data_IF_847741121054
#
_entry.id   IF_847741121054
#
_cell.length_a   1.000
_cell.length_b   1.000
_cell.length_c   1.000
_cell.angle_alpha   90.00
_cell.angle_beta   90.00
_cell.angle_gamma   90.00
#
_symmetry.space_group_name_H-M   'P 1'
#
loop_
_entity.id
_entity.type
_entity.pdbx_description
1 polymer ?
#
# COMPACT_ATOMS: atom_id res chain seq x y z
N UNK A 1 30.06 34.79 14.28
CA UNK A 1 29.24 34.37 12.84
C UNK A 1 29.66 33.03 12.78
N UNK A 2 30.10 32.26 13.14
CA UNK A 2 30.23 30.47 13.54
C UNK A 2 29.37 30.03 13.89
N UNK A 3 28.37 30.63 15.18
CA UNK A 3 28.09 29.26 15.86
C UNK A 3 26.50 29.55 15.35
N UNK A 4 26.05 30.25 14.52
CA UNK A 4 24.61 30.16 14.04
C UNK A 4 24.37 29.59 12.85
N UNK A 5 25.23 28.92 12.24
CA UNK A 5 25.40 28.19 11.02
C UNK A 5 24.81 26.57 11.98
N UNK A 6 25.23 26.10 12.54
CA UNK A 6 25.39 24.74 13.37
C UNK A 6 23.96 24.54 13.63
N UNK A 7 23.13 25.82 14.21
CA UNK A 7 21.56 25.53 14.08
C UNK A 7 20.78 24.89 13.21
N UNK A 8 20.98 25.08 11.52
CA UNK A 8 20.12 24.92 10.45
C UNK A 8 20.38 23.70 9.83
N UNK A 9 21.11 22.31 10.59
CA UNK A 9 21.07 20.92 10.36
C UNK A 9 20.08 20.35 11.37
N UNK A 10 19.55 20.91 12.22
CA UNK A 10 18.38 20.06 12.68
C UNK A 10 16.92 19.61 11.92
N UNK A 11 17.05 18.73 11.84
CA UNK A 11 15.93 18.08 11.14
C UNK A 11 14.58 18.36 12.02
N UNK A 12 13.19 18.42 11.89
CA UNK A 12 12.25 18.69 13.15
C UNK A 12 12.46 17.30 13.40
N UNK A 13 11.90 17.14 14.97
CA UNK A 13 12.06 16.16 15.68
C UNK A 13 10.43 15.26 15.65
N UNK A 14 10.80 14.00 15.21
CA UNK A 14 9.80 13.01 14.91
C UNK A 14 8.78 13.51 15.51
N UNK A 15 8.89 13.58 16.91
CA UNK A 15 7.85 13.95 18.16
C UNK A 15 7.05 15.05 17.22
N UNK A 16 7.77 16.20 17.38
CA UNK A 16 7.08 17.67 17.21
C UNK A 16 6.76 17.63 15.86
N UNK A 17 6.96 17.42 14.74
CA UNK A 17 6.35 16.61 13.64
C UNK A 17 4.98 16.25 13.74
N UNK A 18 5.09 14.78 14.79
CA UNK A 18 3.83 13.61 14.92
C UNK A 18 2.70 14.94 15.44
N UNK A 19 3.04 16.06 16.60
CA UNK A 19 2.19 16.98 17.39
C UNK A 19 1.51 17.86 16.19
N UNK A 20 2.10 18.01 15.13
CA UNK A 20 1.76 19.02 14.05
C UNK A 20 0.67 17.86 12.93
N UNK A 21 1.00 17.01 12.73
CA UNK A 21 0.39 16.09 12.11
C UNK A 21 -1.15 15.72 12.93
N UNK A 22 -1.43 15.79 14.20
CA UNK A 22 -2.24 15.19 15.15
C UNK A 22 -3.07 16.32 14.95
N UNK A 23 -2.75 17.48 14.63
CA UNK A 23 -4.46 18.69 14.57
C UNK A 23 -4.70 18.79 13.09
N UNK A 24 -4.61 17.96 12.61
CA UNK A 24 -5.50 17.57 11.56
C UNK A 24 -6.33 16.68 11.77
N UNK A 25 -6.49 15.49 12.93
CA UNK A 25 -6.58 14.28 12.72
C UNK A 25 -8.55 14.07 13.31
N UNK A 26 -9.09 15.78 13.94
CA UNK A 26 -9.86 15.94 14.80
C UNK A 26 -11.49 16.78 14.09
N UNK A 27 -11.64 16.56 13.35
CA UNK A 27 -12.70 17.44 12.66
C UNK A 27 -13.60 16.68 11.22
N UNK A 28 -13.78 15.12 11.27
CA UNK A 28 -13.97 14.76 9.90
C UNK A 28 -14.94 14.27 10.11
N UNK A 29 -16.26 13.83 10.98
CA UNK A 29 -17.19 13.05 10.44
C UNK A 29 -18.42 13.67 9.89
N UNK A 30 -17.90 13.77 9.03
CA UNK A 30 -19.09 14.32 7.50
C UNK A 30 -18.41 14.05 6.17
N UNK A 31 -18.82 12.52 5.63
CA UNK A 31 -19.04 11.62 4.23
C UNK A 31 -19.48 13.03 3.34
N UNK A 32 -18.49 13.58 3.22
CA UNK A 32 -18.45 15.20 1.80
C UNK A 32 -17.65 14.43 0.75
N UNK A 33 -17.51 14.15 -0.36
CA UNK A 33 -17.05 13.80 -1.29
C UNK A 33 -16.11 15.50 -1.49
N UNK A 34 -14.80 15.16 -0.83
CA UNK A 34 -13.97 16.77 -0.79
C UNK A 34 -13.22 16.73 -2.49
N UNK A 35 -13.38 17.53 -3.19
CA UNK A 35 -12.42 17.60 -4.15
C UNK A 35 -10.77 17.15 -3.33
N UNK A 36 -10.18 16.83 -4.53
CA UNK A 36 -8.79 16.13 -4.48
C UNK A 36 -7.70 17.61 -4.37
N UNK A 37 -8.00 18.32 -3.24
CA UNK A 37 -7.17 19.83 -3.19
C UNK A 37 -6.42 19.81 -2.31
N UNK A 38 -5.15 19.77 -2.51
CA UNK A 38 -4.08 19.74 -1.64
C UNK A 38 -4.46 21.56 -0.91
N UNK A 39 -4.42 21.00 0.68
CA UNK A 39 -4.43 22.43 1.38
C UNK A 39 -2.45 22.78 1.98
N UNK A 40 -2.39 24.11 1.41
CA UNK A 40 -1.53 24.52 1.76
C UNK A 40 -1.70 25.94 3.01
N UNK A 41 -0.60 25.32 4.31
CA UNK A 41 -0.18 26.73 5.21
C UNK A 41 0.67 26.88 5.14
N UNK A 42 1.23 28.22 5.50
CA UNK A 42 2.38 28.50 6.10
C UNK A 42 2.69 28.18 7.45
N UNK A 43 3.89 27.35 7.25
CA UNK A 43 3.60 26.43 8.87
C UNK A 43 5.04 27.78 9.69
N UNK A 44 5.81 28.41 9.26
CA UNK A 44 6.86 29.13 9.70
C UNK A 44 7.16 30.29 8.84
N UNK A 45 8.13 31.19 8.86
CA UNK A 45 8.72 32.01 7.92
C UNK A 45 9.42 31.33 6.70
N UNK A 46 9.79 30.06 6.78
CA UNK A 46 10.55 29.72 5.95
C UNK A 46 10.17 28.15 5.00
N UNK A 47 9.04 27.59 5.58
CA UNK A 47 8.21 26.02 5.25
C UNK A 47 6.93 26.41 5.11
N UNK A 48 6.09 25.70 4.02
CA UNK A 48 4.73 25.42 4.12
C UNK A 48 4.70 24.13 3.92
N UNK A 49 3.36 24.04 4.98
CA UNK A 49 3.18 22.87 5.49
C UNK A 49 1.51 22.27 4.17
N UNK A 50 1.81 21.40 3.35
CA UNK A 50 0.87 20.49 2.70
C UNK A 50 0.47 19.62 2.52
N UNK A 51 -0.73 19.17 2.57
CA UNK A 51 -1.62 18.15 2.91
C UNK A 51 -2.50 17.45 2.24
N UNK A 52 -2.53 16.17 1.53
CA UNK A 52 -3.58 15.80 0.74
C UNK A 52 -4.12 14.34 1.01
N UNK A 53 -5.26 14.85 1.01
CA UNK A 53 -5.83 13.16 1.15
C UNK A 53 -6.78 12.35 -0.16
N UNK A 54 -6.27 11.36 -0.51
CA UNK A 54 -6.75 10.62 -1.28
C UNK A 54 -7.67 9.46 -0.95
N UNK A 55 -9.09 8.65 -2.04
CA UNK A 55 -9.35 7.30 -1.41
C UNK A 55 -8.45 6.59 -2.50
N UNK A 56 -7.33 5.73 -1.81
CA UNK A 56 -6.53 5.32 -2.79
C UNK A 56 -6.71 3.65 -1.85
N UNK A 57 -6.17 2.37 -2.56
CA UNK A 57 -6.04 1.05 -1.71
C UNK A 57 -7.30 0.28 -1.41
N UNK A 58 -8.17 1.02 -0.68
CA UNK A 58 -9.28 1.02 -0.58
C UNK A 58 -9.68 1.69 0.68
N UNK A 59 -8.94 2.78 0.84
CA UNK A 59 -8.66 3.70 2.06
C UNK A 59 -8.31 4.73 2.14
N UNK A 60 -8.65 5.97 2.78
CA UNK A 60 -8.03 6.91 3.25
C UNK A 60 -6.31 7.00 2.66
N UNK A 61 -5.95 7.64 2.16
CA UNK A 61 -4.11 7.94 2.33
C UNK A 61 -4.56 9.56 2.45
N UNK A 62 -3.84 9.29 3.22
CA UNK A 62 -3.03 11.29 3.41
C UNK A 62 -1.70 11.08 3.86
N UNK A 63 -1.18 12.57 3.03
CA UNK A 63 0.40 12.73 2.89
C UNK A 63 0.28 14.52 3.47
N UNK A 64 1.42 14.42 4.46
CA UNK A 64 1.68 15.89 4.83
C UNK A 64 3.13 16.06 4.90
N UNK A 65 3.48 17.41 3.70
CA UNK A 65 4.92 17.66 3.71
C UNK A 65 4.95 19.31 4.25
N UNK A 66 6.32 19.38 4.71
CA UNK A 66 7.36 20.08 4.87
C UNK A 66 8.17 20.54 4.08
N UNK A 67 8.11 22.11 3.49
CA UNK A 67 8.78 21.89 2.04
C UNK A 67 9.02 23.67 1.91
N UNK A 68 10.18 24.17 1.45
CA UNK A 68 10.09 25.55 1.32
C UNK A 68 9.09 26.25 0.12
N UNK A 69 9.60 25.55 -1.22
CA UNK A 69 8.72 25.99 -1.82
C UNK A 69 6.95 25.00 -1.86
N UNK A 70 5.80 26.06 -2.14
CA UNK A 70 4.54 24.94 -2.09
C UNK A 70 4.57 23.97 -3.28
N UNK A 71 4.76 25.07 -4.59
CA UNK A 71 4.11 24.28 -5.16
C UNK A 71 5.27 22.85 -6.22
N UNK A 72 6.54 23.10 -5.01
CA UNK A 72 7.23 21.71 -5.23
C UNK A 72 6.56 20.76 -4.52
N UNK A 73 6.05 21.07 -3.35
CA UNK A 73 5.67 19.98 -2.31
C UNK A 73 4.22 19.23 -2.78
N UNK A 74 3.42 20.38 -3.55
CA UNK A 74 1.93 19.85 -4.43
C UNK A 74 2.88 19.41 -5.68
N UNK A 75 3.76 19.40 -6.37
CA UNK A 75 3.58 18.39 -7.86
C UNK A 75 4.30 16.86 -6.87
N UNK A 76 5.27 16.56 -5.65
CA UNK A 76 5.98 15.93 -5.12
C UNK A 76 4.54 15.25 -4.50
N UNK A 77 3.73 15.49 -4.14
CA UNK A 77 2.13 14.81 -3.58
C UNK A 77 1.59 14.36 -4.59
N UNK A 78 1.51 15.17 -5.88
CA UNK A 78 0.41 14.38 -7.27
C UNK A 78 1.51 13.44 -7.77
N UNK A 79 3.05 13.10 -7.69
CA UNK A 79 3.65 12.33 -8.31
C UNK A 79 3.63 10.88 -7.20
N UNK A 80 3.74 10.93 -5.89
CA UNK A 80 3.76 10.28 -4.70
C UNK A 80 2.41 9.48 -5.24
N UNK A 81 1.24 9.91 -5.05
CA UNK A 81 -0.54 9.47 -5.67
C UNK A 81 -0.43 8.93 -7.08
N UNK A 82 0.38 9.35 -8.18
CA UNK A 82 0.22 8.60 -9.39
C UNK A 82 1.01 7.21 -8.94
N UNK A 83 2.42 7.62 -8.62
CA UNK A 83 3.02 5.94 -8.36
C UNK A 83 2.09 5.17 -7.18
N UNK A 84 0.94 5.22 -6.07
CA UNK A 84 0.12 4.74 -5.37
C UNK A 84 -1.27 3.98 -6.36
N UNK A 85 -1.29 5.14 -7.47
CA UNK A 85 -2.36 4.18 -8.38
C UNK A 85 -2.00 3.36 -9.47
N UNK A 86 -0.70 3.81 -10.34
CA UNK A 86 -0.21 2.72 -10.89
C UNK A 86 0.18 1.63 -10.31
N UNK A 87 0.90 1.27 -8.72
CA UNK A 87 0.98 0.25 -8.15
C UNK A 87 -0.59 -0.43 -7.91
N UNK A 88 -1.14 0.45 -7.93
CA UNK A 88 -2.88 -0.22 -7.47
C UNK A 88 -3.43 -1.46 -8.63
N UNK A 89 -3.40 -0.77 -9.72
CA UNK A 89 -3.37 -1.39 -10.58
C UNK A 89 -2.87 -2.56 -11.36
N UNK A 90 -1.55 -2.94 -10.88
CA UNK A 90 -0.96 -4.02 -10.81
C UNK A 90 -1.68 -4.99 -9.81
N UNK A 91 -1.66 -4.77 -8.45
CA UNK A 91 -1.48 -5.59 -7.27
C UNK A 91 -3.05 -5.75 -6.86
N UNK A 92 -3.90 -5.18 -7.14
CA UNK A 92 -4.82 -5.08 -6.22
C UNK A 92 -5.58 -6.39 -6.99
N UNK A 93 -6.60 -7.38 -5.92
CA UNK A 93 -7.09 -8.85 -6.64
C UNK A 93 -8.80 -8.23 -7.11
N UNK A 94 -9.33 -6.93 -6.19
CA UNK A 94 -10.94 -6.43 -6.29
C UNK A 94 -11.24 -6.18 -7.90
N UNK A 95 -10.04 -5.43 -8.43
CA UNK A 95 -10.22 -5.42 -9.85
C UNK A 95 -10.32 -5.75 -10.52
N UNK A 96 -10.98 -7.15 -11.66
CA UNK A 96 -10.55 -7.94 -12.77
C UNK A 96 -9.98 -7.83 -13.46
N UNK A 97 -9.22 -5.88 -13.89
CA UNK A 97 -8.64 -6.11 -15.01
C UNK A 97 -6.76 -6.34 -14.65
N UNK A 98 -6.68 -6.48 -13.20
CA UNK A 98 -5.09 -6.62 -12.63
C UNK A 98 -4.63 -7.94 -12.77
N UNK A 99 -3.31 -7.11 -13.09
CA UNK A 99 -2.58 -8.99 -13.31
C UNK A 99 -2.76 -9.82 -11.83
N UNK A 100 -2.67 -9.55 -10.85
CA UNK A 100 -3.35 -10.37 -9.65
C UNK A 100 -4.52 -11.11 -9.98
N UNK A 101 -5.20 -10.01 -10.41
CA UNK A 101 -6.95 -10.79 -10.75
C UNK A 101 -6.34 -12.02 -12.03
N UNK A 102 -5.61 -11.55 -13.25
CA UNK A 102 -5.28 -12.08 -13.94
C UNK A 102 -4.80 -13.81 -13.63
N UNK A 103 -3.75 -13.52 -12.96
CA UNK A 103 -3.34 -14.43 -12.40
C UNK A 103 -3.78 -15.76 -11.70
N UNK A 104 -4.75 -15.31 -10.69
CA UNK A 104 -5.71 -15.68 -9.72
C UNK A 104 -6.96 -16.59 -10.92
N UNK A 105 -6.87 -16.00 -11.46
CA UNK A 105 -8.52 -16.51 -13.07
C UNK A 105 -7.25 -17.76 -13.87
N UNK A 106 -6.79 -17.17 -14.31
CA UNK A 106 -5.76 -18.08 -14.85
C UNK A 106 -4.89 -19.51 -14.40
N UNK A 107 -4.40 -19.25 -13.70
CA UNK A 107 -3.40 -19.84 -12.68
C UNK A 107 -1.58 -19.48 -13.37
N UNK A 108 -1.48 -18.80 -14.00
CA UNK A 108 -0.85 -18.73 -15.21
C UNK A 108 -0.31 -16.96 -15.69
N UNK A 109 0.66 -16.06 -15.17
CA UNK A 109 1.13 -14.64 -15.49
C UNK A 109 1.83 -14.78 -15.86
N UNK A 110 2.13 -14.39 -17.96
CA UNK A 110 3.06 -14.06 -18.54
C UNK A 110 3.38 -12.73 -18.45
N UNK A 111 4.55 -12.20 -18.59
CA UNK A 111 4.85 -10.21 -18.65
C UNK A 111 4.56 -9.54 -17.14
N UNK A 112 4.70 -10.03 -15.99
CA UNK A 112 4.79 -9.88 -14.59
C UNK A 112 5.25 -8.69 -14.81
N UNK A 113 4.44 -7.56 -14.19
CA UNK A 113 4.97 -6.36 -13.84
C UNK A 113 6.29 -5.97 -12.80
N UNK A 114 7.21 -5.53 -13.11
CA UNK A 114 8.19 -5.81 -12.19
C UNK A 114 8.08 -5.38 -10.49
N UNK A 115 7.52 -4.54 -10.24
CA UNK A 115 6.71 -4.54 -8.95
C UNK A 115 6.10 -5.81 -8.33
N UNK A 116 5.40 -5.92 -9.17
CA UNK A 116 4.40 -7.34 -8.87
C UNK A 116 5.44 -8.18 -8.04
N UNK A 117 6.66 -8.84 -9.60
CA UNK A 117 7.28 -9.87 -9.43
C UNK A 117 8.00 -9.50 -8.04
N UNK A 118 8.61 -8.23 -7.80
CA UNK A 118 9.44 -8.12 -6.32
C UNK A 118 8.55 -8.36 -5.20
N UNK A 119 7.41 -8.04 -5.32
CA UNK A 119 6.59 -7.74 -4.02
C UNK A 119 5.90 -9.63 -3.98
N UNK A 120 5.95 -10.55 -4.83
CA UNK A 120 5.68 -12.34 -4.79
C UNK A 120 7.37 -12.19 -4.43
N UNK A 121 8.12 -11.78 -4.87
CA UNK A 121 9.73 -12.25 -4.48
C UNK A 121 9.67 -12.19 -2.85
N UNK A 122 9.43 -11.09 -2.28
CA UNK A 122 9.73 -10.83 -1.18
C UNK A 122 8.51 -11.48 -0.05
N UNK A 123 7.27 -12.00 -0.83
CA UNK A 123 6.57 -12.46 0.15
C UNK A 123 6.94 -14.37 0.32
N UNK A 124 7.80 -14.70 -0.67
CA UNK A 124 7.86 -16.40 -0.64
C UNK A 124 9.03 -16.12 0.20
N UNK A 125 9.83 -14.87 0.19
CA UNK A 125 11.12 -14.83 1.51
C UNK A 125 10.58 -14.90 2.61
N UNK A 126 9.37 -13.87 2.62
CA UNK A 126 9.08 -14.28 3.95
C UNK A 126 8.19 -15.08 4.99
N UNK A 127 7.61 -16.02 3.78
CA UNK A 127 7.10 -17.36 3.76
C UNK A 127 7.77 -18.09 4.69
N UNK A 128 9.41 -18.40 4.16
CA UNK A 128 10.35 -19.08 4.09
C UNK A 128 10.86 -18.84 5.69
N UNK A 129 11.22 -17.35 6.16
CA UNK A 129 11.77 -16.67 7.29
C UNK A 129 10.53 -16.86 8.54
N UNK A 130 9.14 -16.70 8.27
CA UNK A 130 8.50 -17.24 9.48
C UNK A 130 8.21 -18.64 9.11
N UNK A 131 8.32 -19.68 8.74
CA UNK A 131 7.75 -21.16 8.37
C UNK A 131 6.65 -21.12 8.37
N UNK A 132 6.01 -20.23 7.11
CA UNK A 132 4.68 -20.51 6.97
C UNK A 132 3.79 -19.51 7.70
N UNK A 133 4.02 -19.03 8.58
CA UNK A 133 2.92 -18.35 9.18
C UNK A 133 2.39 -16.80 8.44
N UNK A 134 3.42 -16.34 7.25
CA UNK A 134 3.27 -15.71 6.11
C UNK A 134 2.85 -16.07 4.83
N UNK A 135 1.54 -16.29 4.37
CA UNK A 135 1.25 -16.80 3.28
C UNK A 135 0.61 -16.32 2.13
N UNK A 136 0.76 -15.70 1.02
CA UNK A 136 0.15 -15.02 -0.21
C UNK A 136 -0.88 -16.11 -0.82
N UNK A 137 -0.51 -17.35 -0.55
CA UNK A 137 -1.58 -18.30 -1.07
C UNK A 137 -2.88 -18.61 -0.33
N UNK A 138 -3.14 -17.76 0.90
CA UNK A 138 -4.16 -17.98 1.54
C UNK A 138 -5.47 -17.20 1.01
N UNK A 139 -5.32 -16.96 -0.42
CA UNK A 139 -6.37 -16.37 -1.08
C UNK A 139 -8.09 -17.33 -1.05
N UNK A 140 -8.07 -18.76 -1.25
CA UNK A 140 -9.02 -19.54 -1.29
C UNK A 140 -9.55 -19.51 0.31
N UNK A 141 -8.70 -19.57 1.30
CA UNK A 141 -9.51 -19.40 2.70
C UNK A 141 -10.14 -17.84 3.19
N UNK A 142 -9.91 -17.21 2.51
CA UNK A 142 -10.15 -14.99 2.27
C UNK A 142 -11.40 -15.05 1.35
N UNK A 143 -11.47 -16.04 0.71
CA UNK A 143 -12.75 -16.14 -0.24
C UNK A 143 -13.36 -16.97 0.46
N UNK A 144 -13.38 -18.14 1.01
CA UNK A 144 -14.38 -18.57 1.50
C UNK A 144 -15.01 -18.31 2.94
N UNK A 145 -13.93 -17.20 3.48
CA UNK A 145 -14.83 -16.64 4.58
C UNK A 145 -15.76 -15.37 4.45
N UNK A 146 -15.42 -14.45 3.78
CA UNK A 146 -15.81 -13.48 2.22
C UNK A 146 -17.24 -14.05 1.91
N UNK A 147 -17.07 -15.48 1.34
CA UNK A 147 -18.59 -15.83 0.69
C UNK A 147 -19.35 -15.96 1.81
N UNK A 148 -19.06 -16.59 2.76
CA UNK A 148 -19.84 -17.04 4.02
C UNK A 148 -20.45 -15.86 4.57
N UNK A 149 -19.49 -14.87 4.94
CA UNK A 149 -20.31 -13.35 5.81
C UNK A 149 -21.21 -12.63 4.78
N UNK A 150 -20.51 -12.77 3.11
CA UNK A 150 -21.34 -11.64 2.50
C UNK A 150 -22.88 -12.26 2.16
N UNK A 151 -23.43 -13.33 2.46
CA UNK A 151 -24.72 -14.00 2.48
C UNK A 151 -25.98 -12.99 3.23
N UNK A 152 -27.03 -13.32 2.47
CA UNK A 152 -28.38 -13.25 4.03
C UNK A 152 -28.36 -13.71 4.85
N UNK A 153 -27.91 -14.99 5.44
CA UNK A 153 -27.66 -15.43 6.66
C UNK A 153 -25.76 -15.79 6.70
N UNK A 154 -25.59 -14.46 7.20
CA UNK A 154 -23.57 -15.01 7.53
C UNK A 154 -23.94 -15.99 8.44
N UNK A 155 -22.26 -17.02 8.19
CA UNK A 155 -22.39 -18.40 9.17
C UNK A 155 -20.92 -18.74 9.06
N UNK A 156 -19.95 -19.23 9.78
CA UNK A 156 -18.47 -19.53 9.63
C UNK A 156 -18.30 -20.52 8.55
N UNK A 157 -17.54 -20.83 8.17
CA UNK A 157 -17.39 -22.24 7.10
C UNK A 157 -17.74 -23.39 8.26
N UNK A 158 -17.67 -24.49 7.39
CA UNK A 158 -17.73 -26.03 8.31
C UNK A 158 -16.47 -26.04 8.03
N UNK A 159 -16.42 -27.24 9.05
CA UNK A 159 -14.89 -27.67 9.18
C UNK A 159 -14.26 -28.78 7.70
N UNK A 160 -15.45 -28.90 7.15
CA UNK A 160 -15.12 -29.78 5.49
C UNK A 160 -14.75 -28.38 4.72
N UNK A 161 -15.26 -27.35 4.38
CA UNK A 161 -15.10 -26.23 3.63
C UNK A 161 -13.58 -25.82 3.80
N UNK A 162 -13.32 -25.21 5.22
CA UNK A 162 -11.82 -25.24 5.85
C UNK A 162 -11.15 -26.06 5.06
N UNK A 163 -11.31 -27.01 5.92
CA UNK A 163 -10.15 -28.79 5.17
C UNK A 163 -9.93 -28.24 3.54
N UNK A 164 -11.00 -27.94 2.93
CA UNK A 164 -10.54 -28.02 1.06
C UNK A 164 -10.17 -26.88 0.58
N UNK A 165 -10.43 -26.23 1.57
CA UNK A 165 -9.66 -24.45 0.97
C UNK A 165 -8.00 -23.99 1.08
N UNK A 166 -8.20 -25.42 2.64
CA UNK A 166 -6.67 -25.21 3.25
C UNK A 166 -5.88 -26.12 1.99
N UNK A 167 -6.00 -27.16 1.68
CA UNK A 167 -5.29 -27.80 0.92
C UNK A 167 -4.45 -27.00 -0.48
N UNK A 168 -5.48 -25.68 -0.77
CA UNK A 168 -5.22 -25.25 -1.95
C UNK A 168 -3.83 -24.00 -1.35
N UNK A 169 -3.65 -23.72 0.10
CA UNK A 169 -2.77 -23.22 0.75
C UNK A 169 -1.55 -23.52 0.75
N UNK A 170 -0.54 -23.04 -0.27
CA UNK A 170 0.67 -23.77 -0.43
C UNK A 170 1.72 -22.33 -1.08
N UNK A 171 2.01 -21.30 -0.43
CA UNK A 171 3.33 -20.71 -1.08
C UNK A 171 4.58 -21.60 -1.76
N UNK A 172 4.95 -22.70 -1.49
CA UNK A 172 5.86 -23.52 -2.00
C UNK A 172 5.73 -23.78 -3.50
N UNK A 173 3.95 -24.40 -3.79
CA UNK A 173 3.59 -24.28 -5.17
C UNK A 173 3.16 -22.72 -5.74
N UNK A 174 3.56 -21.58 -5.76
CA UNK A 174 3.91 -20.50 -6.62
C UNK A 174 5.31 -20.45 -6.97
N UNK A 175 5.28 -20.83 -8.78
CA UNK A 175 6.76 -21.03 -8.93
C UNK A 175 7.16 -19.36 -9.98
N UNK A 176 7.94 -18.88 -9.62
CA UNK A 176 8.64 -17.78 -9.85
C UNK A 176 9.61 -18.14 -11.31
N UNK A 177 9.24 -17.66 -11.88
CA UNK A 177 10.17 -18.00 -12.97
C UNK A 177 10.96 -17.30 -14.51
N UNK A 178 11.62 -16.36 -14.75
CA UNK A 178 11.99 -14.95 -15.39
C UNK A 178 11.22 -14.09 -14.97
N UNK A 179 9.96 -13.86 -15.82
CA UNK A 179 8.89 -12.84 -15.86
C UNK A 179 7.53 -13.26 -16.13
N UNK A 180 7.23 -14.92 -15.06
CA UNK A 180 6.24 -15.14 -15.05
C UNK A 180 5.95 -15.77 -14.12
N UNK A 181 5.01 -16.16 -13.79
CA UNK A 181 4.46 -16.71 -12.83
C UNK A 181 2.80 -17.83 -12.55
N UNK A 182 3.49 -19.10 -12.35
CA UNK A 182 2.31 -19.85 -12.58
C UNK A 182 2.07 -20.54 -10.80
N UNK A 183 0.69 -20.84 -11.00
CA UNK A 183 0.33 -21.58 -9.56
C UNK A 183 0.15 -22.74 -9.98
N UNK A 184 1.12 -23.71 -9.20
CA UNK A 184 1.08 -25.15 -9.04
C UNK A 184 -0.04 -25.94 -9.42
N UNK A 185 -1.56 -25.42 -8.25
CA UNK A 185 -2.10 -26.02 -7.66
C UNK A 185 -3.41 -25.54 -8.62
N UNK A 186 -4.40 -26.60 -9.67
CA UNK A 186 -5.82 -25.65 -9.73
C UNK A 186 -6.41 -25.40 -8.35
N UNK A 187 -7.35 -24.50 -9.21
CA UNK A 187 -8.19 -23.80 -8.06
C UNK A 187 -6.65 -23.10 -6.86
N UNK A 188 -5.89 -23.01 -7.02
CA UNK A 188 -5.04 -22.21 -5.95
C UNK A 188 -5.22 -20.44 -6.46
N UNK A 189 -4.85 -19.54 -5.71
CA UNK A 189 -4.84 -18.10 -5.67
C UNK A 189 -3.98 -17.68 -4.78
N UNK A 190 -3.44 -16.08 -4.98
CA UNK A 190 -2.76 -15.08 -3.87
C UNK A 190 -3.71 -14.32 -4.07
N UNK A 191 -3.05 -13.65 -2.68
CA UNK A 191 -3.51 -12.08 -2.19
C UNK A 191 -2.76 -11.34 -1.70
N UNK A 192 -2.37 -10.48 -2.26
CA UNK A 192 -1.25 -9.47 -1.81
C UNK A 192 -1.22 -8.74 -0.63
N UNK A 193 -2.67 -8.65 -0.08
CA UNK A 193 -3.28 -7.87 0.79
C UNK A 193 -2.61 -7.74 2.22
N UNK A 194 -1.38 -8.65 2.39
CA UNK A 194 -0.76 -8.53 3.60
C UNK A 194 0.10 -8.06 3.35
N UNK A 195 0.92 -7.38 2.28
CA UNK A 195 2.16 -6.69 2.08
C UNK A 195 2.54 -5.70 0.72
N UNK A 196 1.53 -5.67 0.17
CA UNK A 196 1.05 -4.93 -1.05
C UNK A 196 1.49 -2.88 -0.58
N UNK A 197 0.47 -3.21 0.46
CA UNK A 197 0.11 -1.71 0.82
C UNK A 197 1.27 -1.41 1.56
N UNK A 198 2.21 -2.15 2.31
CA UNK A 198 3.49 -1.51 2.85
C UNK A 198 4.80 -0.97 1.54
N UNK A 199 4.39 -2.06 0.51
CA UNK A 199 5.33 -1.71 -0.34
C UNK A 199 5.33 -0.30 -1.61
N UNK A 200 3.87 -0.12 -1.50
CA UNK A 200 3.27 0.58 -2.37
C UNK A 200 3.47 2.41 -1.27
N UNK A 201 3.27 2.30 -0.13
CA UNK A 201 3.78 3.14 0.67
C UNK A 201 5.46 3.34 0.41
N UNK A 202 6.23 2.36 0.73
CA UNK A 202 7.49 2.41 0.39
C UNK A 202 7.86 3.28 -1.13
N UNK A 203 7.42 3.06 -1.86
CA UNK A 203 7.60 3.77 -3.28
C UNK A 203 7.02 4.94 -3.67
N UNK A 204 5.77 5.56 -2.59
CA UNK A 204 5.45 6.34 -2.85
C UNK A 204 6.59 7.74 -1.89
N UNK A 205 6.86 6.87 -0.70
CA UNK A 205 8.06 7.63 -0.19
C UNK A 205 9.49 8.13 -0.73
N UNK A 206 9.71 6.80 -1.90
CA UNK A 206 10.85 6.89 -2.52
C UNK A 206 10.59 8.00 -4.01
N UNK A 207 8.83 8.31 -4.32
CA UNK A 207 9.02 8.84 -4.87
C UNK A 207 8.83 10.65 -4.46
N UNK A 208 8.66 11.21 -3.34
CA UNK A 208 8.29 12.26 -2.26
C UNK A 208 10.38 12.18 -2.06
N UNK A 209 11.06 12.00 -1.94
CA UNK A 209 12.58 11.55 -2.19
C UNK A 209 13.20 12.40 -3.09
N UNK A 210 12.79 11.33 -3.88
CA UNK A 210 13.22 11.45 -5.37
C UNK A 210 12.83 13.05 -5.86
N UNK A 211 11.88 13.99 -5.24
CA UNK A 211 11.47 15.06 -5.48
C UNK A 211 12.09 16.02 -4.56
N UNK A 212 12.98 15.69 -3.53
CA UNK A 212 14.01 16.63 -2.33
C UNK A 212 12.65 16.83 -1.19
N UNK A 213 12.28 15.95 -1.38
CA UNK A 213 11.20 15.89 0.00
C UNK A 213 11.42 14.95 1.23
N UNK A 214 12.50 15.97 2.11
CA UNK A 214 12.89 15.13 3.36
C UNK A 214 12.25 14.98 4.41
N UNK A 215 10.86 15.89 4.80
CA UNK A 215 10.27 15.85 5.90
C UNK A 215 8.72 15.35 5.79
N UNK A 216 8.07 14.38 5.40
CA UNK A 216 6.85 14.06 4.94
C UNK A 216 6.12 13.12 6.10
N UNK A 217 5.05 12.58 6.35
CA UNK A 217 4.33 11.81 6.59
C UNK A 217 3.02 11.16 5.63
N UNK A 218 3.25 9.71 5.76
CA UNK A 218 2.36 9.10 4.64
C UNK A 218 1.10 8.15 5.83
N UNK A 219 0.14 8.48 5.44
CA UNK A 219 -0.82 7.24 6.60
C UNK A 219 -1.75 6.82 5.04
N UNK A 220 -1.50 5.32 5.63
CA UNK A 220 -2.83 4.50 4.67
C UNK A 220 -3.43 3.54 5.55
#
# INVERSE_FOLDING_TARGET
MEKDMQRLSGGIDRRDFLKLSGIVGVGLTAAVALPASAEAVKFDRKLYKVSETRLAMGTFVSMTLLHPSRDQAEIAIGKAFEEIDRLTRDMSRFDQTTAVAQLNREGHLADVPPDMANVVKRALAHHRISNGAFDISVKPVVDLFKNRFSGKKPSPPTQKEMREALKLVDASSIQLAGNSILLKKPGMGITLDGIAKGYIVDKASDALSGHGIENYLINA
#
